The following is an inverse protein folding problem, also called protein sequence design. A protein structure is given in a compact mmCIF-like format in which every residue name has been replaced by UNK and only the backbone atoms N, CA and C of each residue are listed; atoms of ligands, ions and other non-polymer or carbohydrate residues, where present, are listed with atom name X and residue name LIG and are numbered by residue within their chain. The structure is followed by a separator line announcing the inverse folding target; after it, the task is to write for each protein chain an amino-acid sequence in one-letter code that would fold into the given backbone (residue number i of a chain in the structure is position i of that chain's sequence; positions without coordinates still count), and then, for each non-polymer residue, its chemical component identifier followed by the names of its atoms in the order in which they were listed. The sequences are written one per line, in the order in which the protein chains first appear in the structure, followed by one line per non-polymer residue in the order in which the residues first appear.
data_IF_760904654545
#
_entry.id   IF_760904654545
#
_cell.length_a   1.000
_cell.length_b   1.000
_cell.length_c   1.000
_cell.angle_alpha   90.00
_cell.angle_beta   90.00
_cell.angle_gamma   90.00
#
_symmetry.space_group_name_H-M   'P 1'
#
loop_
_entity.id
_entity.type
_entity.pdbx_description
1 polymer ?
#
# COMPACT_ATOMS: atom_id res chain seq x y z
N UNK A 1 -19.18 -26.25 4.93
CA UNK A 1 -18.11 -26.56 3.86
C UNK A 1 -17.18 -25.53 4.45
N UNK A 2 -16.30 -25.95 4.46
CA UNK A 2 -14.70 -25.54 4.98
C UNK A 2 -14.14 -24.73 3.65
N UNK A 3 -13.86 -23.67 3.87
CA UNK A 3 -13.01 -22.87 2.95
C UNK A 3 -11.50 -23.36 3.68
N UNK A 4 -10.48 -24.47 2.92
CA UNK A 4 -9.66 -24.67 2.86
C UNK A 4 -8.56 -23.14 2.57
N UNK A 5 -8.58 -22.37 3.30
CA UNK A 5 -7.41 -21.28 3.47
C UNK A 5 -6.55 -21.48 2.96
N UNK A 6 -6.03 -21.33 1.59
CA UNK A 6 -4.45 -21.15 0.90
C UNK A 6 -3.71 -20.68 1.86
N UNK A 7 -2.51 -21.50 2.34
CA UNK A 7 -1.20 -21.75 3.29
C UNK A 7 -0.40 -20.26 2.63
N UNK A 8 -0.90 -19.20 3.21
CA UNK A 8 0.28 -17.73 2.52
C UNK A 8 1.50 -18.51 2.59
N UNK A 9 2.24 -18.83 1.20
CA UNK A 9 3.41 -19.03 1.99
C UNK A 9 4.54 -17.62 2.32
N UNK A 10 4.44 -16.84 3.73
CA UNK A 10 5.14 -16.17 4.13
C UNK A 10 6.17 -15.41 3.90
N UNK A 11 7.22 -16.72 2.93
CA UNK A 11 8.34 -16.84 3.22
C UNK A 11 9.41 -15.73 2.07
N UNK A 12 8.36 -14.95 1.03
CA UNK A 12 8.53 -13.33 0.85
C UNK A 12 8.69 -12.45 1.54
N UNK A 13 9.57 -11.27 2.13
CA UNK A 13 9.68 -10.28 2.44
C UNK A 13 8.79 -9.21 1.55
N UNK A 14 7.41 -8.94 2.29
CA UNK A 14 6.83 -7.79 1.39
C UNK A 14 6.98 -6.57 2.20
N UNK A 15 7.59 -6.17 3.11
CA UNK A 15 7.98 -5.00 4.07
C UNK A 15 9.49 -4.66 4.13
N UNK A 16 9.82 -3.90 3.57
CA UNK A 16 11.40 -2.96 4.38
C UNK A 16 11.27 -1.97 4.83
N UNK A 17 11.53 -1.87 6.15
CA UNK A 17 11.86 -1.05 6.90
C UNK A 17 13.44 -0.55 6.97
N UNK A 18 13.45 0.48 6.39
CA UNK A 18 15.33 1.93 6.95
C UNK A 18 15.28 2.27 7.56
N UNK A 19 16.33 2.21 8.84
CA UNK A 19 15.91 3.55 9.88
C UNK A 19 17.66 4.18 9.31
N UNK A 20 17.53 5.53 9.43
CA UNK A 20 18.78 5.99 8.76
C UNK A 20 18.78 7.59 8.88
N UNK A 21 19.92 8.00 8.92
CA UNK A 21 20.25 9.36 9.39
C UNK A 21 19.53 10.28 8.23
N UNK A 22 19.80 9.53 7.02
CA UNK A 22 19.43 10.81 5.79
C UNK A 22 18.31 9.60 4.92
N UNK A 23 16.98 10.55 4.91
CA UNK A 23 15.95 9.68 4.52
C UNK A 23 15.75 10.12 3.27
N UNK A 24 16.47 11.19 2.66
CA UNK A 24 16.59 11.17 0.91
C UNK A 24 17.25 11.03 0.44
N UNK A 25 18.65 10.62 1.11
CA UNK A 25 19.77 9.91 0.29
C UNK A 25 19.33 8.31 0.38
N UNK A 26 19.12 7.68 1.23
CA UNK A 26 18.09 6.22 1.23
C UNK A 26 17.75 6.20 0.15
N UNK A 27 16.60 6.96 0.25
CA UNK A 27 15.73 6.97 -0.79
C UNK A 27 16.10 6.97 -2.48
N UNK A 28 17.21 7.92 -2.68
CA UNK A 28 17.81 8.11 -3.76
C UNK A 28 18.62 6.83 -3.99
N UNK A 29 18.97 5.91 -3.40
CA UNK A 29 19.55 5.04 -3.42
C UNK A 29 18.95 3.71 -3.54
N UNK A 30 18.08 3.66 -3.08
CA UNK A 30 16.78 3.00 -3.13
C UNK A 30 16.67 3.02 -4.71
N UNK A 31 15.96 4.15 -5.13
CA UNK A 31 15.04 4.36 -6.23
C UNK A 31 16.53 4.19 -7.36
N UNK A 32 18.06 4.35 -7.54
CA UNK A 32 18.57 4.08 -8.02
C UNK A 32 19.00 2.36 -7.90
N UNK A 33 19.08 1.31 -7.18
CA UNK A 33 19.01 0.55 -7.43
C UNK A 33 17.71 -0.44 -7.72
N UNK A 34 16.79 -0.18 -7.50
CA UNK A 34 14.93 -0.37 -7.89
C UNK A 34 14.63 1.07 -8.42
N UNK A 35 14.72 0.95 -9.59
CA UNK A 35 13.34 2.46 -10.82
C UNK A 35 12.37 1.64 -10.29
N UNK A 36 11.72 0.78 -9.99
CA UNK A 36 10.51 0.57 -10.19
C UNK A 36 9.88 0.07 -8.89
N UNK A 37 10.49 0.29 -7.52
CA UNK A 37 10.22 0.60 -5.95
C UNK A 37 9.48 -0.76 -5.65
N UNK A 38 9.59 -2.00 -6.67
CA UNK A 38 9.01 -3.01 -6.18
C UNK A 38 7.59 -3.59 -6.92
N UNK A 39 7.38 -2.50 -8.12
CA UNK A 39 6.57 -3.08 -8.82
C UNK A 39 7.10 -3.80 -9.59
N UNK A 40 5.35 -5.14 -9.65
CA UNK A 40 6.02 -6.32 -10.42
C UNK A 40 6.44 -7.79 -9.52
N UNK A 41 6.81 -7.09 -8.55
CA UNK A 41 7.16 -8.09 -7.58
C UNK A 41 6.35 -8.71 -6.83
N UNK A 42 6.54 -10.44 -6.86
CA UNK A 42 5.02 -11.45 -6.59
C UNK A 42 4.57 -11.21 -7.59
N UNK A 43 4.06 -10.42 -8.19
CA UNK A 43 3.27 -10.68 -9.41
C UNK A 43 3.10 -11.45 -10.58
N UNK A 44 2.05 -11.67 -11.12
CA UNK A 44 2.18 -12.81 -12.11
C UNK A 44 2.51 -11.71 -13.44
N UNK A 45 3.03 -10.50 -13.73
CA UNK A 45 3.78 -9.80 -14.36
C UNK A 45 2.93 -9.99 -15.93
N UNK A 46 1.51 -10.14 -15.56
CA UNK A 46 0.45 -10.24 -16.55
C UNK A 46 -0.16 -8.71 -17.16
N UNK A 47 0.11 -7.24 -16.41
CA UNK A 47 -0.29 -6.46 -16.89
C UNK A 47 0.50 -5.18 -17.11
N UNK A 48 0.53 -4.09 -17.15
CA UNK A 48 0.97 -3.13 -17.88
C UNK A 48 1.81 -2.24 -16.90
N UNK A 49 0.82 -2.12 -15.78
CA UNK A 49 0.94 -1.51 -14.57
C UNK A 49 2.10 -2.25 -13.48
N UNK A 50 2.38 -3.77 -13.50
CA UNK A 50 3.84 -4.03 -13.12
C UNK A 50 4.75 -4.05 -13.60
N UNK A 51 4.99 -3.54 -14.76
CA UNK A 51 5.89 -2.57 -15.37
C UNK A 51 6.01 -1.46 -15.89
N UNK A 52 5.38 -0.89 -14.77
CA UNK A 52 5.56 0.60 -15.21
C UNK A 52 6.44 1.13 -14.00
N UNK A 53 6.96 2.51 -14.22
CA UNK A 53 7.69 3.37 -12.96
C UNK A 53 6.36 3.97 -12.35
N UNK A 54 7.01 4.16 -11.20
CA UNK A 54 6.20 5.09 -10.46
C UNK A 54 5.78 6.06 -10.72
N UNK A 55 5.04 6.86 -10.18
CA UNK A 55 4.26 7.96 -11.32
C UNK A 55 5.25 9.14 -10.50
N UNK A 56 5.38 10.08 -11.18
CA UNK A 56 6.13 10.93 -11.01
C UNK A 56 5.41 11.83 -9.47
N UNK A 57 4.58 11.77 -9.06
CA UNK A 57 3.70 12.21 -8.19
C UNK A 57 4.61 11.55 -6.56
N UNK A 58 4.47 10.39 -6.68
CA UNK A 58 4.95 9.09 -5.61
C UNK A 58 6.55 9.64 -5.43
N UNK A 59 7.62 9.65 -6.65
CA UNK A 59 8.30 9.98 -6.47
C UNK A 59 9.25 11.19 -5.72
N UNK A 60 7.92 12.56 -6.17
CA UNK A 60 8.32 13.80 -5.26
C UNK A 60 7.88 13.69 -4.15
N UNK A 61 7.08 12.87 -3.76
CA UNK A 61 6.54 13.17 -2.21
C UNK A 61 7.43 12.06 -1.46
N UNK A 62 8.30 10.97 -1.87
CA UNK A 62 9.35 10.73 -1.18
C UNK A 62 10.33 10.67 -1.05
N UNK A 63 10.60 11.79 -1.81
CA UNK A 63 12.13 12.88 -1.77
C UNK A 63 11.76 13.93 -0.91
N UNK A 64 10.32 14.24 -0.31
CA UNK A 64 10.23 15.18 0.75
C UNK A 64 10.64 15.10 1.77
N UNK A 65 11.17 15.76 2.48
CA UNK A 65 11.83 15.65 4.18
C UNK A 65 10.78 15.65 5.31
N UNK A 66 10.48 14.05 5.10
CA UNK A 66 9.62 13.86 6.48
C UNK A 66 10.05 13.11 7.32
N UNK A 67 9.72 12.58 8.55
CA UNK A 67 9.72 12.23 9.95
C UNK A 67 10.12 10.59 8.90
N UNK A 68 8.65 10.20 8.59
CA UNK A 68 8.46 8.55 7.89
C UNK A 68 7.99 8.74 6.80
N UNK A 69 8.21 7.95 5.89
CA UNK A 69 7.64 8.18 4.44
C UNK A 69 7.73 6.62 3.81
N UNK A 70 6.53 6.30 2.97
CA UNK A 70 6.57 4.99 2.76
C UNK A 70 6.04 5.06 1.20
N UNK A 71 6.11 3.90 0.73
CA UNK A 71 5.63 3.52 -0.47
C UNK A 71 5.25 1.87 -0.50
N UNK A 72 3.78 1.57 -1.50
CA UNK A 72 3.46 0.55 -1.52
C UNK A 72 3.06 0.12 -2.77
N UNK A 73 3.83 -0.56 -3.40
CA UNK A 73 3.59 -1.15 -4.55
C UNK A 73 2.15 -2.45 -4.52
N UNK A 74 1.27 -2.02 -5.85
CA UNK A 74 0.17 -2.29 -6.13
C UNK A 74 0.24 -3.18 -7.27
N UNK A 75 0.10 -4.95 -7.52
CA UNK A 75 -0.16 -5.35 -8.80
C UNK A 75 -1.82 -6.25 -8.89
N UNK A 76 -1.97 -6.11 -10.56
CA UNK A 76 -3.09 -6.42 -10.05
C UNK A 76 -3.19 -7.80 -10.79
N UNK A 77 -3.60 -8.75 -9.91
CA UNK A 77 -4.00 -10.27 -9.79
C UNK A 77 -5.41 -10.72 -10.90
N UNK A 78 -5.33 -11.17 -12.06
CA UNK A 78 -6.25 -11.31 -12.85
C UNK A 78 -6.89 -12.60 -12.55
N UNK A 79 -8.27 -12.33 -12.57
CA UNK A 79 -9.62 -13.98 -12.49
C UNK A 79 -8.72 -15.18 -12.98
N UNK A 80 -9.00 -16.31 -11.86
CA UNK A 80 -8.93 -17.61 -12.48
C UNK A 80 -8.11 -17.93 -14.06
N UNK A 81 -6.87 -17.65 -13.76
CA UNK A 81 -5.92 -18.36 -15.27
C UNK A 81 -6.06 -17.73 -15.93
N UNK A 82 -6.76 -16.62 -16.19
CA UNK A 82 -6.55 -15.61 -17.44
C UNK A 82 -4.90 -14.52 -17.38
N UNK A 83 -4.91 -15.36 -18.39
CA UNK A 83 -3.04 -14.67 -18.87
C UNK A 83 -3.84 -13.08 -19.73
N UNK A 84 -3.03 -11.93 -19.31
CA UNK A 84 -3.24 -11.33 -19.84
C UNK A 84 -2.27 -11.04 -21.04
N UNK A 85 -2.10 -11.57 -21.92
CA UNK A 85 -0.90 -11.61 -23.00
C UNK A 85 -1.02 -10.07 -23.98
N UNK A 86 0.08 -9.65 -23.64
CA UNK A 86 0.25 -8.11 -23.78
C UNK A 86 0.78 -8.49 -25.66
N UNK A 87 -0.15 -8.63 -26.36
CA UNK A 87 0.65 -8.79 -28.12
C UNK A 87 0.98 -7.56 -28.36
N UNK A 88 2.16 -7.59 -28.98
CA UNK A 88 2.69 -6.17 -29.58
C UNK A 88 1.70 -6.69 -31.33
N UNK A 89 0.11 -6.14 -31.66
CA UNK A 89 0.36 -5.99 -33.27
C UNK A 89 1.54 -5.08 -33.99
N UNK A 90 1.61 -6.10 -35.13
CA UNK A 90 2.67 -5.31 -36.21
C UNK A 90 3.03 -4.12 -36.32
N UNK A 91 2.29 -3.06 -35.79
CA UNK A 91 2.71 -1.94 -35.97
C UNK A 91 3.26 -1.64 -34.43
N UNK A 92 4.18 -0.76 -34.51
CA UNK A 92 5.33 -0.21 -33.18
C UNK A 92 4.84 0.53 -32.38
N UNK A 93 3.64 1.35 -32.47
CA UNK A 93 2.73 2.41 -32.17
C UNK A 93 1.35 2.09 -31.88
N UNK A 94 0.64 0.99 -32.09
CA UNK A 94 -0.52 0.65 -31.57
C UNK A 94 -0.81 0.48 -29.93
N UNK A 95 -1.87 0.80 -29.40
CA UNK A 95 -2.40 0.58 -27.77
C UNK A 95 -2.31 -1.69 -28.02
N UNK A 96 -1.53 -1.48 -27.19
CA UNK A 96 -0.99 -3.13 -26.46
C UNK A 96 -2.71 -3.68 -25.97
N UNK A 97 -2.87 -4.95 -26.60
CA UNK A 97 -4.63 -5.78 -26.81
C UNK A 97 -3.89 -6.46 -25.63
N UNK A 98 -5.17 -6.28 -24.93
CA UNK A 98 -5.17 -7.54 -23.76
C UNK A 98 -5.95 -8.83 -24.60
N UNK A 99 -5.38 -9.81 -25.04
CA UNK A 99 -5.98 -10.83 -24.91
C UNK A 99 -6.55 -11.83 -24.18
N UNK A 100 -8.10 -11.82 -23.74
CA UNK A 100 -8.61 -12.51 -22.82
C UNK A 100 -9.25 -13.44 -23.28
N UNK A 101 -9.54 -14.91 -23.00
CA UNK A 101 -10.28 -15.92 -23.85
C UNK A 101 -11.52 -15.80 -22.96
N UNK A 102 -11.95 -14.72 -22.44
CA UNK A 102 -13.13 -14.93 -21.57
C UNK A 102 -13.70 -13.66 -21.97
N UNK A 103 -15.12 -13.99 -22.55
CA UNK A 103 -16.50 -13.24 -23.13
C UNK A 103 -16.47 -11.84 -22.24
N UNK A 104 -16.03 -12.42 -21.06
CA UNK A 104 -16.40 -10.47 -20.21
C UNK A 104 -14.53 -10.23 -20.13
N UNK A 105 -14.02 -9.11 -20.50
CA UNK A 105 -12.48 -8.58 -20.38
C UNK A 105 -12.04 -8.95 -19.21
N UNK A 106 -10.92 -8.66 -18.88
CA UNK A 106 -10.10 -9.24 -17.66
C UNK A 106 -10.08 -8.53 -16.56
N UNK A 107 -10.45 -6.58 -16.73
CA UNK A 107 -10.59 -6.17 -15.94
C UNK A 107 -12.71 -5.80 -15.51
N UNK A 108 -13.08 -6.84 -16.04
CA UNK A 108 -14.87 -6.65 -15.74
C UNK A 108 -14.62 -8.43 -15.08
N UNK A 109 -13.90 -9.27 -14.51
CA UNK A 109 -14.52 -10.21 -13.91
C UNK A 109 -14.20 -9.85 -11.97
N UNK A 110 -14.98 -10.20 -11.70
CA UNK A 110 -15.58 -10.19 -10.15
C UNK A 110 -14.44 -10.60 -9.08
N UNK A 111 -13.23 -11.43 -9.79
CA UNK A 111 -12.22 -11.53 -9.07
C UNK A 111 -10.50 -11.54 -9.12
N UNK A 112 -10.68 -10.83 -10.54
CA UNK A 112 -9.53 -9.08 -10.80
C UNK A 112 -9.45 -8.29 -9.38
N UNK A 113 -8.02 -8.49 -8.69
CA UNK A 113 -7.82 -8.21 -7.53
C UNK A 113 -6.55 -7.27 -7.64
N UNK A 114 -6.75 -6.00 -6.84
CA UNK A 114 -5.34 -5.26 -6.51
C UNK A 114 -4.80 -5.66 -5.06
N UNK A 115 -3.28 -6.30 -5.36
CA UNK A 115 -3.20 -6.84 -4.13
C UNK A 115 -1.65 -6.00 -3.73
N UNK A 116 -1.38 -5.81 -2.76
CA UNK A 116 -0.22 -4.98 -2.46
C UNK A 116 0.62 -5.85 -2.44
N UNK A 117 1.61 -6.01 -2.65
CA UNK A 117 3.16 -6.86 -3.59
C UNK A 117 4.20 -6.17 -2.72
N UNK A 118 4.38 -5.21 -2.46
CA UNK A 118 5.64 -4.55 -1.52
C UNK A 118 5.52 -3.42 -0.80
N UNK A 119 6.06 -3.09 0.22
CA UNK A 119 5.94 -1.81 0.92
C UNK A 119 7.62 -1.55 1.65
N UNK A 120 7.83 -0.37 0.74
CA UNK A 120 9.26 0.58 1.41
C UNK A 120 9.20 1.68 2.65
N UNK A 121 9.49 1.37 3.59
CA UNK A 121 9.03 2.33 4.57
C UNK A 121 10.67 2.86 4.98
N UNK A 122 11.14 4.21 5.28
CA UNK A 122 12.26 5.24 5.52
C UNK A 122 11.77 5.79 6.36
N UNK A 123 12.14 5.77 7.70
CA UNK A 123 12.51 6.11 9.03
C UNK A 123 13.42 7.45 9.10
N UNK A 124 13.34 8.81 8.80
CA UNK A 124 14.51 9.57 9.26
C UNK A 124 14.47 9.92 10.40
N UNK A 125 16.10 9.23 11.33
CA UNK A 125 16.25 9.23 12.59
C UNK A 125 16.27 10.45 13.37
N UNK A 126 16.66 11.61 12.67
CA UNK A 126 17.14 13.06 13.04
C UNK A 126 15.30 14.16 12.81
N UNK A 127 14.76 13.42 12.52
CA UNK A 127 13.72 13.93 12.10
C UNK A 127 12.23 13.25 13.09
N UNK A 128 12.50 11.86 12.80
CA UNK A 128 11.39 11.37 13.70
C UNK A 128 11.53 11.24 15.38
N UNK A 129 12.58 12.37 15.43
CA UNK A 129 12.81 12.54 17.37
C UNK A 129 11.23 13.22 17.65
N UNK A 130 10.93 12.64 19.06
CA UNK A 130 10.23 13.40 19.92
C UNK A 130 9.01 12.00 20.65
N UNK A 131 8.46 11.14 19.81
CA UNK A 131 7.49 10.22 20.48
C UNK A 131 8.66 8.82 20.98
N UNK A 132 8.15 8.63 22.16
CA UNK A 132 8.59 7.02 22.64
C UNK A 132 8.66 6.05 21.42
N UNK A 133 9.59 5.04 21.50
CA UNK A 133 10.06 4.15 20.46
C UNK A 133 8.74 2.65 20.52
N UNK A 134 7.76 3.23 21.20
CA UNK A 134 6.19 2.13 21.57
C UNK A 134 5.42 2.82 20.21
N UNK A 135 5.32 4.28 20.59
CA UNK A 135 4.32 5.17 19.94
C UNK A 135 5.09 5.24 18.10
N UNK A 136 6.02 5.10 18.12
CA UNK A 136 6.61 5.10 16.72
C UNK A 136 6.66 3.95 15.65
N UNK A 137 6.21 2.54 16.99
CA UNK A 137 6.51 1.46 16.44
C UNK A 137 4.93 1.11 16.26
N UNK A 138 3.83 1.54 16.60
CA UNK A 138 2.40 1.46 16.22
C UNK A 138 1.86 2.59 15.15
N UNK A 139 2.46 3.89 15.77
CA UNK A 139 3.02 4.33 14.16
C UNK A 139 3.12 3.64 12.51
N UNK A 140 4.46 3.05 12.89
CA UNK A 140 4.56 2.55 11.40
C UNK A 140 3.67 1.13 11.22
N UNK A 141 3.71 0.54 12.25
CA UNK A 141 2.43 -0.93 11.91
C UNK A 141 1.45 -0.33 11.36
N UNK A 142 0.52 0.60 11.86
CA UNK A 142 -0.46 1.29 11.63
C UNK A 142 -0.60 2.01 9.89
N UNK A 143 0.50 2.55 9.23
CA UNK A 143 0.80 2.78 8.56
C UNK A 143 0.95 1.82 7.30
N UNK A 144 1.83 0.94 7.70
CA UNK A 144 2.54 -0.34 7.00
C UNK A 144 0.97 -1.12 6.90
N UNK A 145 0.16 -1.40 7.45
CA UNK A 145 -0.88 -2.51 7.43
C UNK A 145 -2.14 -1.74 6.86
N UNK A 146 -2.66 -0.26 6.91
CA UNK A 146 -3.45 0.75 6.07
C UNK A 146 -2.96 1.61 5.32
N UNK A 147 -1.65 1.49 4.96
CA UNK A 147 -0.99 2.50 3.79
C UNK A 147 -1.47 3.61 3.61
N UNK A 148 -2.28 4.64 4.33
CA UNK A 148 -2.77 5.49 3.68
C UNK A 148 -2.08 6.42 2.58
N UNK A 149 -2.94 7.34 1.99
CA UNK A 149 -1.97 7.93 0.95
C UNK A 149 -0.72 8.90 2.13
N UNK A 150 0.50 9.39 1.18
CA UNK A 150 1.28 9.79 2.06
C UNK A 150 1.18 11.01 2.06
N UNK A 151 1.50 12.16 3.13
CA UNK A 151 1.22 13.26 3.15
C UNK A 151 -0.33 14.04 2.83
N UNK A 152 -1.09 12.67 3.41
CA UNK A 152 -2.48 13.58 4.04
C UNK A 152 -2.59 13.95 5.20
N UNK A 153 -3.69 14.77 5.46
CA UNK A 153 -4.25 15.01 6.54
C UNK A 153 -4.77 13.82 8.00
N UNK A 154 -4.34 13.74 8.61
CA UNK A 154 -4.83 12.58 9.52
C UNK A 154 -5.71 12.96 10.37
N UNK A 155 -6.83 11.75 10.69
CA UNK A 155 -7.73 12.65 12.06
C UNK A 155 -6.78 12.59 13.60
N UNK A 156 -6.78 13.28 14.26
CA UNK A 156 -6.03 14.08 15.35
C UNK A 156 -6.36 12.84 16.72
N UNK A 157 -7.55 12.11 16.55
CA UNK A 157 -7.36 10.36 17.55
C UNK A 157 -6.35 9.22 16.93
N UNK A 158 -6.31 9.63 15.97
CA UNK A 158 -5.99 8.31 15.25
C UNK A 158 -3.90 8.49 15.45
N UNK A 159 -3.47 7.09 15.90
CA UNK A 159 -2.09 6.83 15.53
C UNK A 159 -0.99 7.56 14.81
N UNK A 160 -1.80 7.77 14.02
CA UNK A 160 -1.52 8.98 12.69
C UNK A 160 -0.84 9.91 12.64
N UNK A 161 -1.98 10.45 13.09
CA UNK A 161 -1.34 12.13 13.92
C UNK A 161 -0.13 12.20 14.86
N UNK A 162 0.80 11.40 14.56
CA UNK A 162 1.79 11.14 15.15
C UNK A 162 3.01 12.43 14.95
N UNK A 163 2.83 12.85 13.71
CA UNK A 163 3.49 14.20 13.34
C UNK A 163 2.37 15.12 12.14
N UNK A 164 2.66 15.99 12.31
CA UNK A 164 2.30 17.20 11.43
C UNK A 164 3.14 18.00 11.36
N UNK A 165 2.98 18.57 9.71
CA UNK A 165 3.85 19.26 9.12
C UNK A 165 5.50 18.83 9.86
N UNK A 166 5.95 17.47 9.07
CA UNK A 166 6.90 16.79 9.61
C UNK A 166 7.72 17.01 11.46
N UNK A 167 6.71 17.13 12.24
CA UNK A 167 7.24 17.47 13.44
C UNK A 167 6.07 16.55 14.48
N UNK A 168 6.90 15.89 15.41
CA UNK A 168 6.20 14.93 16.54
C UNK A 168 5.16 16.33 17.41
N UNK A 169 4.02 15.75 17.12
CA UNK A 169 2.92 16.32 18.38
C UNK A 169 2.87 15.84 19.53
N UNK A 170 3.20 16.75 20.59
CA UNK A 170 2.66 16.53 22.24
C UNK A 170 1.39 15.71 22.37
N UNK A 171 0.50 15.83 21.87
CA UNK A 171 -0.88 15.47 21.69
C UNK A 171 -1.05 14.12 21.59
N UNK A 172 -0.20 13.62 20.75
CA UNK A 172 -0.55 12.45 19.85
C UNK A 172 -0.48 11.13 20.50
N UNK A 173 -1.72 10.62 20.29
CA UNK A 173 -2.23 9.39 20.74
C UNK A 173 -0.78 8.76 21.51
N UNK A 174 -0.72 7.94 22.44
CA UNK A 174 0.39 7.11 22.96
C UNK A 174 0.39 5.47 22.57
N UNK A 175 -0.45 5.30 22.24
CA UNK A 175 -0.71 3.84 21.62
C UNK A 175 -1.49 3.95 20.06
N UNK A 176 -1.97 2.82 19.77
CA UNK A 176 -2.93 2.52 18.78
C UNK A 176 -4.08 2.90 19.17
N UNK A 177 -5.20 3.55 18.77
CA UNK A 177 -6.66 4.11 19.44
C UNK A 177 -7.51 3.03 19.05
N UNK A 178 -8.68 3.24 19.97
CA UNK A 178 -9.83 2.27 19.42
C UNK A 178 -10.25 2.44 17.91
N UNK A 179 -10.05 4.01 17.58
CA UNK A 179 -10.43 4.65 16.03
C UNK A 179 -9.78 3.43 15.34
N UNK A 180 -7.72 3.46 15.70
CA UNK A 180 -7.47 2.84 14.84
C UNK A 180 -7.26 0.87 14.70
N UNK A 181 -8.03 0.65 15.76
CA UNK A 181 -8.11 -0.86 15.95
C UNK A 181 -9.12 -0.96 14.90
N UNK A 182 -10.23 -0.72 15.12
CA UNK A 182 -11.59 -0.57 14.66
C UNK A 182 -11.38 0.07 13.21
N UNK A 183 -10.41 0.57 12.50
CA UNK A 183 -10.04 0.71 11.28
C UNK A 183 -9.44 -0.60 10.81
N UNK A 184 -8.59 -1.25 11.41
CA UNK A 184 -7.73 -2.14 11.25
C UNK A 184 -8.76 -3.59 10.82
N UNK A 185 -9.42 -3.57 12.23
CA UNK A 185 -10.77 -5.13 12.23
C UNK A 185 -11.44 -4.81 10.93
N UNK A 186 -12.36 -3.67 10.60
CA UNK A 186 -12.82 -3.34 9.60
C UNK A 186 -12.38 -3.51 7.84
N UNK A 187 -10.89 -3.17 7.79
CA UNK A 187 -9.87 -3.05 6.33
C UNK A 187 -9.27 -4.63 6.71
N UNK A 188 -9.35 -5.52 7.44
CA UNK A 188 -9.04 -7.11 7.47
C UNK A 188 -10.32 -7.79 7.46
N UNK A 189 -12.02 -7.30 8.01
CA UNK A 189 -12.55 -8.13 7.93
C UNK A 189 -13.57 -7.88 6.86
N UNK A 190 -13.31 -6.89 5.81
CA UNK A 190 -14.40 -6.68 5.05
C UNK A 190 -14.16 -8.27 3.57
N UNK A 191 -15.40 -8.10 3.01
CA UNK A 191 -15.38 -9.06 2.18
C UNK A 191 -14.72 -8.59 0.92
N UNK A 192 -13.30 -9.66 0.47
CA UNK A 192 -12.45 -8.93 -0.77
C UNK A 192 -13.62 -9.21 -1.86
N UNK A 193 -14.54 -10.10 -2.16
CA UNK A 193 -15.50 -9.74 -3.31
C UNK A 193 -16.45 -8.67 -3.60
N UNK A 194 -16.23 -8.01 -3.08
CA UNK A 194 -17.17 -6.41 -2.68
C UNK A 194 -16.12 -5.51 -3.87
N UNK A 195 -17.53 -4.67 -4.29
CA UNK A 195 -16.70 -3.38 -5.27
C UNK A 195 -16.16 -2.42 -4.26
N UNK A 196 -15.45 -1.74 -4.76
CA UNK A 196 -14.21 -0.74 -3.93
C UNK A 196 -15.48 -0.34 -3.42
N UNK A 197 -16.18 0.67 -3.91
CA UNK A 197 -17.85 2.00 -3.44
C UNK A 197 -18.25 1.03 -2.04
N UNK A 198 -18.34 -0.14 -2.25
CA UNK A 198 -19.23 -0.72 -1.09
C UNK A 198 -18.14 -1.20 0.09
N UNK A 199 -17.38 -1.40 -0.27
CA UNK A 199 -16.61 -2.13 0.58
C UNK A 199 -15.93 -0.90 1.40
N UNK A 200 -15.92 0.25 0.65
CA UNK A 200 -15.67 1.92 1.12
C UNK A 200 -16.63 1.74 2.34
N UNK A 201 -18.22 1.77 2.16
CA UNK A 201 -19.14 1.99 2.70
C UNK A 201 -19.49 1.19 4.00
N UNK A 202 -18.94 -0.04 3.58
CA UNK A 202 -18.75 -1.16 5.01
C UNK A 202 -17.64 -0.59 5.83
N UNK A 203 -16.78 -0.65 5.76
CA UNK A 203 -15.58 0.13 6.02
C UNK A 203 -15.44 0.85 7.16
N UNK A 204 -16.55 2.09 6.38
CA UNK A 204 -17.20 3.56 7.03
C UNK A 204 -18.16 3.05 7.91
N UNK A 205 -19.09 2.33 8.11
CA UNK A 205 -20.05 1.84 8.87
C UNK A 205 -19.58 0.96 9.89
N UNK A 206 -18.92 0.35 9.58
CA UNK A 206 -17.85 -0.80 11.22
C UNK A 206 -17.60 0.42 12.31
N UNK A 207 -16.28 0.76 11.34
CA UNK A 207 -15.47 1.82 12.25
C UNK A 207 -16.41 3.34 12.77
N UNK A 208 -17.56 3.29 12.27
CA UNK A 208 -18.56 4.52 12.88
C UNK A 208 -19.27 3.87 14.04
N UNK A 209 -19.68 2.86 13.75
CA UNK A 209 -20.33 1.57 14.67
C UNK A 209 -19.30 1.46 15.98
N UNK A 210 -18.52 0.73 16.23
CA UNK A 210 -17.44 0.20 16.98
C UNK A 210 -17.35 1.92 18.14
N UNK A 211 -17.26 2.93 17.48
CA UNK A 211 -16.27 4.25 17.95
C UNK A 211 -17.46 4.65 19.19
N UNK A 212 -18.50 3.91 19.25
CA UNK A 212 -19.89 4.52 19.69
C UNK A 212 -20.07 4.34 21.28
#
# INVERSE_FOLDING_TARGET
MAFKGQEADCSKQNLLIFFTQNGTQTFNTVLHDDPFLGRGTDSSGLTRDDYALPDESDIRQLREDRPVRWYRAISTDPADGVIAILSRGSQASGPAKVLSDSIRGVFGHKRTQLRATYLIMIVDLPRSAGPTWGQLADYIAFASLTSPKLGDVFYKGSIMSLYNQDRFQQGAPRQLTSFDLATLQALYGADADLAAHDEQAEITHEVTSEIR
#
